data_IF_935565597738
#
_entry.id   IF_935565597738
#
_cell.length_a   1.000
_cell.length_b   1.000
_cell.length_c   1.000
_cell.angle_alpha   90.00
_cell.angle_beta   90.00
_cell.angle_gamma   90.00
#
_symmetry.space_group_name_H-M   'P 1'
#
loop_
_entity.id
_entity.type
_entity.pdbx_description
1 polymer ?
#
# COMPACT_ATOMS: atom_id res chain seq x y z
N UNK A 1 24.99 7.96 27.36
CA UNK A 1 24.05 7.69 27.63
C UNK A 1 22.86 8.48 26.97
N UNK A 2 22.58 8.25 25.55
CA UNK A 2 22.27 9.01 24.81
C UNK A 2 20.39 9.18 24.94
N UNK A 3 19.59 10.04 25.15
CA UNK A 3 18.32 10.44 25.58
C UNK A 3 17.81 9.42 24.13
N UNK A 4 16.81 8.20 24.25
CA UNK A 4 16.19 7.53 23.93
C UNK A 4 14.95 8.69 23.35
N UNK A 5 15.26 8.65 21.82
CA UNK A 5 13.66 9.68 21.42
C UNK A 5 12.60 8.60 21.08
N UNK A 6 11.22 8.97 21.78
CA UNK A 6 10.38 8.14 21.56
C UNK A 6 8.74 8.50 22.64
N UNK A 7 8.03 8.64 22.78
CA UNK A 7 6.98 8.26 23.93
C UNK A 7 6.47 7.35 23.31
N UNK A 8 6.52 6.24 24.10
CA UNK A 8 5.98 4.81 24.11
C UNK A 8 5.12 4.82 25.04
N UNK A 9 3.91 3.87 24.21
CA UNK A 9 2.96 3.74 25.35
C UNK A 9 3.02 3.33 26.77
N UNK A 10 4.13 2.70 26.92
CA UNK A 10 4.42 2.63 28.78
C UNK A 10 4.89 3.21 29.42
N UNK A 11 5.34 4.77 28.47
CA UNK A 11 5.96 6.08 29.16
C UNK A 11 4.49 6.87 29.97
N UNK A 12 3.13 6.26 28.78
CA UNK A 12 2.12 7.39 28.70
C UNK A 12 0.82 6.80 30.14
N UNK A 13 1.09 5.37 29.55
CA UNK A 13 0.04 4.65 30.74
C UNK A 13 0.55 4.00 32.00
N UNK A 14 -0.38 3.67 32.78
CA UNK A 14 -0.34 3.16 34.18
C UNK A 14 0.07 1.57 33.67
N UNK A 15 1.71 1.55 34.22
CA UNK A 15 1.97 0.03 34.21
C UNK A 15 0.90 -0.98 34.02
N UNK A 16 0.27 -0.81 35.13
CA UNK A 16 -0.71 -2.27 35.40
C UNK A 16 -1.93 -2.22 34.77
N UNK A 17 -2.58 -0.86 33.80
CA UNK A 17 -3.64 -1.11 33.39
C UNK A 17 -3.08 -2.36 31.68
N UNK A 18 -4.81 -2.89 32.06
CA UNK A 18 -4.17 -3.73 31.06
C UNK A 18 -4.43 -3.94 29.73
N UNK A 19 -4.73 -2.46 28.99
CA UNK A 19 -4.13 -1.86 27.92
C UNK A 19 -2.38 -2.01 27.39
N UNK A 20 -1.86 -2.04 28.27
CA UNK A 20 -0.23 -1.73 28.17
C UNK A 20 0.05 -3.41 27.62
N UNK A 21 -0.73 -4.50 28.94
CA UNK A 21 -0.20 -5.82 28.60
C UNK A 21 -1.08 -5.96 27.48
N UNK A 22 -1.90 -5.21 26.46
CA UNK A 22 -2.63 -6.27 25.46
C UNK A 22 -1.57 -5.53 24.36
N UNK A 23 -1.17 -3.96 24.43
CA UNK A 23 -0.48 -3.59 23.22
C UNK A 23 1.14 -4.26 23.04
N UNK A 24 1.61 -4.77 24.40
CA UNK A 24 3.13 -5.39 23.88
C UNK A 24 2.40 -7.09 23.52
N UNK A 25 1.49 -7.40 24.12
CA UNK A 25 1.08 -9.10 23.19
C UNK A 25 1.05 -8.42 21.88
N UNK A 26 0.15 -7.60 21.58
CA UNK A 26 -0.01 -7.27 20.22
C UNK A 26 1.60 -6.90 19.44
N UNK A 27 2.17 -6.16 19.71
CA UNK A 27 3.64 -6.24 19.28
C UNK A 27 4.52 -7.13 19.22
N UNK A 28 4.52 -8.26 19.94
CA UNK A 28 4.83 -9.59 19.95
C UNK A 28 4.50 -10.03 19.53
N UNK A 29 3.01 -10.59 18.79
CA UNK A 29 2.62 -11.36 17.81
C UNK A 29 2.35 -11.14 17.09
N UNK A 30 1.80 -9.92 16.61
CA UNK A 30 1.85 -9.28 15.34
C UNK A 30 2.88 -8.12 14.42
N UNK A 31 3.76 -9.23 13.98
CA UNK A 31 4.72 -8.67 13.30
C UNK A 31 4.30 -7.64 12.29
N UNK A 32 2.73 -7.82 11.96
CA UNK A 32 2.46 -7.12 10.24
C UNK A 32 2.23 -6.04 11.19
N UNK A 33 2.75 -5.23 10.95
CA UNK A 33 2.82 -3.62 10.91
C UNK A 33 2.00 -2.85 10.28
N UNK A 34 1.87 -1.45 10.59
CA UNK A 34 0.43 -0.38 10.14
C UNK A 34 0.31 -0.40 8.46
N UNK A 35 -0.61 -0.97 8.53
CA UNK A 35 -1.22 -0.42 6.67
C UNK A 35 -1.14 1.20 6.22
N UNK A 36 -0.54 1.33 5.67
CA UNK A 36 -0.16 2.75 4.66
C UNK A 36 -0.79 3.00 3.74
N UNK A 37 -1.46 3.91 3.59
CA UNK A 37 -2.42 4.32 2.04
C UNK A 37 -0.99 5.47 1.67
N UNK A 38 -0.70 5.18 0.02
CA UNK A 38 -0.22 6.66 -0.69
C UNK A 38 -0.74 6.73 -1.80
N UNK A 39 -0.84 8.07 -1.88
CA UNK A 39 -1.27 8.53 -2.66
C UNK A 39 -0.33 9.15 -3.59
N UNK A 40 -0.62 9.40 -4.73
CA UNK A 40 0.61 10.03 -5.90
C UNK A 40 -0.14 10.93 -6.06
N UNK A 41 0.60 12.42 -5.43
CA UNK A 41 -0.41 13.46 -6.41
C UNK A 41 -0.07 13.84 -7.38
N UNK A 42 -0.70 14.42 -8.12
CA UNK A 42 -0.50 15.11 -10.07
C UNK A 42 -0.32 13.39 -10.65
N UNK A 43 -0.86 12.47 -10.53
CA UNK A 43 -1.07 10.97 -10.73
C UNK A 43 -0.19 11.26 -12.80
N UNK A 44 0.39 10.28 -13.24
CA UNK A 44 1.09 10.96 -14.25
C UNK A 44 -0.09 9.90 -15.55
N UNK A 45 0.22 10.73 -16.34
CA UNK A 45 -0.54 10.75 -18.05
C UNK A 45 -0.15 8.88 -18.35
N UNK A 46 -1.02 7.97 -17.66
CA UNK A 46 -1.04 6.75 -17.69
C UNK A 46 -1.42 5.60 -19.22
N UNK A 47 -1.70 6.99 -19.69
CA UNK A 47 -1.77 6.18 -21.22
C UNK A 47 -0.19 5.86 -21.91
N UNK A 48 0.42 6.34 -21.58
CA UNK A 48 1.74 6.72 -21.97
C UNK A 48 2.66 5.42 -20.98
N UNK A 49 2.90 4.50 -21.83
CA UNK A 49 3.70 3.29 -20.72
C UNK A 49 5.46 3.34 -20.29
N UNK A 50 6.10 4.43 -20.47
CA UNK A 50 7.22 4.67 -19.65
C UNK A 50 6.54 5.55 -18.12
N UNK A 51 5.52 6.09 -18.27
CA UNK A 51 4.95 6.65 -16.77
C UNK A 51 4.62 5.52 -15.92
N UNK A 52 3.54 4.19 -16.96
CA UNK A 52 3.34 3.37 -15.53
C UNK A 52 4.81 2.52 -15.58
N UNK A 53 5.39 2.21 -16.19
CA UNK A 53 6.61 1.58 -15.53
C UNK A 53 7.63 2.08 -14.64
N UNK A 54 7.44 3.74 -14.61
CA UNK A 54 7.98 4.10 -13.59
C UNK A 54 7.19 4.57 -11.86
N UNK A 55 5.57 4.37 -12.30
CA UNK A 55 5.05 3.54 -11.35
C UNK A 55 5.39 2.22 -10.53
N UNK A 56 5.25 1.40 -11.69
CA UNK A 56 5.46 -0.04 -10.88
C UNK A 56 6.90 0.07 -10.36
N UNK A 57 8.17 0.54 -10.76
CA UNK A 57 9.66 0.50 -10.42
C UNK A 57 9.18 1.11 -8.60
N UNK A 58 8.82 2.85 -8.76
CA UNK A 58 8.37 3.00 -7.56
C UNK A 58 7.79 2.10 -5.96
N UNK A 59 6.39 1.29 -7.11
CA UNK A 59 5.87 0.44 -6.22
C UNK A 59 7.04 -0.60 -5.78
N UNK A 60 7.46 -1.53 -7.28
CA UNK A 60 8.83 -2.63 -6.56
C UNK A 60 9.65 -2.04 -5.49
N UNK A 61 10.35 -0.60 -5.01
CA UNK A 61 11.03 -0.21 -4.02
C UNK A 61 10.85 -0.17 -2.83
N UNK A 62 9.55 0.12 -3.02
CA UNK A 62 8.51 0.05 -1.66
C UNK A 62 8.47 -1.14 -1.20
N UNK A 63 8.21 -2.30 -2.04
CA UNK A 63 7.40 -3.23 -1.59
C UNK A 63 9.26 -4.55 -1.13
N UNK A 64 10.09 -3.45 -1.69
CA UNK A 64 11.47 -4.07 -1.18
C UNK A 64 12.15 -3.67 -0.35
N UNK A 65 11.86 -2.56 0.56
CA UNK A 65 12.14 -1.75 1.69
C UNK A 65 12.18 -2.56 2.85
N UNK A 66 13.70 -2.51 3.65
CA UNK A 66 13.52 -3.03 4.84
C UNK A 66 12.37 -3.36 5.44
N UNK A 67 11.29 -2.29 6.27
CA UNK A 67 10.82 -3.01 6.42
C UNK A 67 9.18 -3.23 5.61
N UNK A 68 9.08 -3.75 4.16
CA UNK A 68 7.88 -3.85 3.71
C UNK A 68 7.53 -5.30 3.75
N UNK A 69 6.84 -5.68 3.69
CA UNK A 69 6.14 -6.87 4.03
C UNK A 69 6.40 -8.16 2.42
N UNK A 70 6.26 -7.04 1.49
CA UNK A 70 6.56 -7.86 0.29
C UNK A 70 5.23 -7.45 -0.97
N UNK A 71 5.25 -7.88 -2.36
CA UNK A 71 4.04 -7.73 -2.62
C UNK A 71 3.15 -8.14 -2.90
N UNK A 72 2.67 -9.48 -1.97
CA UNK A 72 1.57 -10.36 -2.22
C UNK A 72 0.87 -9.74 -0.58
N UNK A 73 1.94 -8.08 0.14
CA UNK A 73 0.79 -7.81 0.75
C UNK A 73 0.71 -6.21 0.05
N UNK A 74 0.80 -5.79 -0.94
CA UNK A 74 0.94 -4.90 -1.39
C UNK A 74 -0.50 -4.66 -2.53
N UNK A 75 -1.39 -4.05 -2.37
CA UNK A 75 -2.42 -3.71 -2.95
C UNK A 75 -2.40 -2.32 -4.00
N UNK A 76 -1.79 -2.80 -5.81
CA UNK A 76 -2.45 -1.31 -6.19
C UNK A 76 -3.21 -1.70 -7.64
N UNK A 77 -3.63 -0.62 -7.57
CA UNK A 77 -4.66 -0.77 -8.80
C UNK A 77 -4.15 -0.93 -10.26
N UNK A 78 -3.16 -0.60 -10.60
CA UNK A 78 -2.99 -1.14 -11.83
C UNK A 78 -2.86 -2.75 -12.04
N UNK A 79 -2.39 -3.40 -11.10
CA UNK A 79 -2.14 -4.86 -11.60
C UNK A 79 -3.85 -5.38 -11.50
N UNK A 80 -4.40 -4.71 -10.46
CA UNK A 80 -5.84 -5.08 -10.51
C UNK A 80 -6.65 -5.05 -11.62
N UNK A 81 -6.52 -3.72 -12.48
CA UNK A 81 -7.05 -3.61 -13.55
C UNK A 81 -6.59 -4.54 -14.57
N UNK A 82 -5.20 -4.15 -14.61
CA UNK A 82 -4.63 -5.08 -15.85
C UNK A 82 -5.36 -6.93 -15.18
N UNK A 83 -5.66 -7.49 -14.48
CA UNK A 83 -5.72 -8.57 -14.06
C UNK A 83 -7.31 -8.76 -14.20
N UNK A 84 -8.08 -7.32 -14.40
CA UNK A 84 -9.18 -7.84 -14.73
C UNK A 84 -9.57 -7.55 -16.27
N UNK A 85 -8.68 -6.94 -16.91
CA UNK A 85 -8.52 -6.42 -17.93
C UNK A 85 -8.72 -8.20 -18.81
N UNK A 86 -7.43 -8.64 -18.52
CA UNK A 86 -7.01 -10.10 -18.92
C UNK A 86 -8.02 -11.11 -19.20
N UNK A 87 -8.66 -11.16 -17.79
CA UNK A 87 -9.73 -11.94 -17.14
C UNK A 87 -11.23 -11.48 -18.50
N UNK A 88 -11.26 -10.70 -18.74
CA UNK A 88 -12.69 -9.81 -19.49
C UNK A 88 -12.27 -9.98 -21.09
N UNK A 89 -10.88 -10.25 -21.48
CA UNK A 89 -10.46 -9.80 -22.81
C UNK A 89 -10.63 -8.19 -22.82
N UNK A 90 -10.12 -7.62 -22.36
CA UNK A 90 -10.40 -6.13 -22.96
C UNK A 90 -8.81 -5.65 -22.98
N UNK A 91 -9.06 -5.44 -24.55
CA UNK A 91 -7.41 -4.95 -24.81
C UNK A 91 -7.03 -3.61 -24.04
N UNK A 92 -5.78 -3.85 -23.51
CA UNK A 92 -5.10 -2.79 -22.85
C UNK A 92 -3.99 -2.08 -24.03
N UNK A 93 -4.62 -1.20 -24.77
CA UNK A 93 -3.74 -0.36 -25.83
C UNK A 93 -3.11 1.02 -25.03
N UNK A 94 -2.31 1.68 -25.68
CA UNK A 94 -1.66 2.86 -25.20
C UNK A 94 -2.25 4.05 -25.36
N UNK A 95 -3.80 3.95 -25.31
CA UNK A 95 -4.65 4.87 -25.38
C UNK A 95 -5.64 5.62 -24.26
N UNK A 96 -6.50 6.13 -24.98
CA UNK A 96 -7.42 6.72 -23.34
C UNK A 96 -8.36 6.31 -22.94
N UNK A 97 -8.71 5.14 -24.35
CA UNK A 97 -9.93 4.40 -24.17
C UNK A 97 -9.35 3.31 -23.14
N UNK A 98 -8.54 2.94 -23.06
CA UNK A 98 -7.51 1.84 -22.07
C UNK A 98 -7.45 2.16 -20.36
N UNK A 99 -6.61 3.72 -21.10
CA UNK A 99 -6.03 4.27 -19.02
C UNK A 99 -7.30 4.93 -18.75
N UNK A 100 -8.09 5.54 -19.67
CA UNK A 100 -8.72 6.82 -19.00
C UNK A 100 -9.92 6.25 -18.69
N UNK A 101 -10.58 5.54 -19.66
CA UNK A 101 -12.40 5.66 -19.98
C UNK A 101 -12.29 4.28 -18.97
N UNK A 102 -11.36 3.00 -19.63
CA UNK A 102 -11.92 1.63 -19.07
C UNK A 102 -11.29 1.94 -17.64
N UNK A 103 -10.42 2.57 -17.55
CA UNK A 103 -9.97 2.89 -15.93
C UNK A 103 -11.22 3.18 -15.13
N UNK A 104 -11.56 4.56 -15.25
CA UNK A 104 -12.92 4.58 -15.17
C UNK A 104 -14.38 4.30 -14.44
N UNK A 105 -14.38 3.01 -15.78
CA UNK A 105 -15.63 1.95 -15.78
C UNK A 105 -15.43 1.11 -14.98
N UNK A 106 -13.87 0.51 -14.75
CA UNK A 106 -13.48 -0.62 -13.62
C UNK A 106 -14.09 -0.46 -12.59
N UNK A 107 -13.43 1.17 -12.11
CA UNK A 107 -13.17 1.82 -10.78
C UNK A 107 -14.81 2.43 -10.58
N UNK A 108 -15.56 1.88 -11.18
CA UNK A 108 -17.19 2.43 -10.47
C UNK A 108 -17.53 0.89 -10.57
N UNK A 109 -17.46 -0.11 -11.15
CA UNK A 109 -17.59 -1.64 -10.99
C UNK A 109 -16.87 -2.15 -9.31
N UNK A 110 -16.05 -1.68 -9.07
CA UNK A 110 -15.14 -2.06 -7.66
C UNK A 110 -15.01 -1.01 -6.89
N UNK A 111 -15.74 0.15 -6.46
CA UNK A 111 -15.93 0.03 -6.11
C UNK A 111 -14.92 0.24 -4.48
N UNK A 112 -13.76 0.91 -5.22
CA UNK A 112 -12.81 1.26 -3.55
C UNK A 112 -11.49 2.40 -3.83
N UNK A 113 -11.93 2.97 -3.00
CA UNK A 113 -11.22 4.09 -2.23
C UNK A 113 -9.28 3.83 -2.06
N UNK A 114 -8.92 3.19 -2.63
CA UNK A 114 -7.47 2.76 -2.06
C UNK A 114 -6.73 2.97 -3.26
N UNK A 115 -5.77 4.10 -3.41
CA UNK A 115 -5.19 4.12 -4.32
C UNK A 115 -3.89 3.75 -4.76
N UNK A 116 -3.38 3.09 -3.33
CA UNK A 116 -2.39 2.01 -3.30
C UNK A 116 -2.18 1.48 -1.35
N UNK A 117 -2.02 0.61 -1.00
CA UNK A 117 -1.89 -0.08 0.49
C UNK A 117 -0.95 -0.64 0.38
N UNK A 118 0.45 -0.44 1.59
CA UNK A 118 1.46 -1.38 1.44
C UNK A 118 1.29 -1.41 3.30
N UNK A 119 1.89 -2.70 3.24
CA UNK A 119 1.52 -2.87 5.07
C UNK A 119 3.05 -3.43 5.35
N UNK A 120 3.56 -2.14 6.19
CA UNK A 120 4.74 -2.28 7.04
C UNK A 120 4.98 -3.28 7.88
N UNK A 121 5.64 -4.32 8.05
CA UNK A 121 6.54 -4.71 8.91
C UNK A 121 7.08 -4.42 10.63
N UNK A 122 6.73 -3.61 11.28
CA UNK A 122 7.04 -3.58 12.72
C UNK A 122 8.68 -4.40 13.16
N UNK A 123 10.16 -3.74 12.85
CA UNK A 123 10.81 -4.67 13.95
C UNK A 123 11.04 -3.61 15.23
N UNK A 124 10.93 -4.54 16.12
CA UNK A 124 11.35 -3.81 17.39
C UNK A 124 12.60 -4.74 17.82
#
# INVERSE_FOLDING_TARGET
MGMEQGLDYDKLLIQTDPIVRTIAIELELFHGGDQINIAIVKAPDMTKPMNRKRVDQMVHDFEHMIFGIGPKATQLWTREYQKYANITGAYLHNDHQSWVQGVYQWSQLFAFYKLWLVNQKYHC
#
